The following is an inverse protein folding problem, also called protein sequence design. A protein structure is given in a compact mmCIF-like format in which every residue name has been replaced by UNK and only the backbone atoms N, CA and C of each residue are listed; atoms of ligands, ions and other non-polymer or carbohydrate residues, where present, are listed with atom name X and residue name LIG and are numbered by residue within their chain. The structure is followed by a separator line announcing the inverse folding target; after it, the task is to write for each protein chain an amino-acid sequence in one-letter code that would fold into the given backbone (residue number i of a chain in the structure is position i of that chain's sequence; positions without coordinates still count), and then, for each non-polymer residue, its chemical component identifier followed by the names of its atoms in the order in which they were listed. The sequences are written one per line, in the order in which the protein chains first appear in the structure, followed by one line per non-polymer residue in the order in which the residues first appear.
data_IF_617535850608
#
_entry.id   IF_617535850608
#
_cell.length_a   1.000
_cell.length_b   1.000
_cell.length_c   1.000
_cell.angle_alpha   90.00
_cell.angle_beta   90.00
_cell.angle_gamma   90.00
#
_symmetry.space_group_name_H-M   'P 1'
#
loop_
_entity.id
_entity.type
_entity.pdbx_description
1 polymer ?
#
# COMPACT_ATOMS: atom_id res chain seq x y z
N UNK A 1 19.45 -64.54 15.20
CA UNK A 1 19.35 -62.88 15.37
C UNK A 1 20.25 -62.03 14.77
N UNK A 2 21.11 -62.14 13.54
CA UNK A 2 21.85 -61.02 13.15
C UNK A 2 20.98 -59.82 12.08
N UNK A 3 19.65 -60.88 11.78
CA UNK A 3 18.83 -60.06 11.13
C UNK A 3 17.71 -59.13 12.04
N UNK A 4 17.80 -59.34 13.50
CA UNK A 4 17.25 -58.54 14.12
C UNK A 4 18.01 -57.23 14.89
N UNK A 5 19.17 -57.40 14.57
CA UNK A 5 20.38 -56.46 15.23
C UNK A 5 20.35 -55.67 14.19
N UNK A 6 20.55 -55.62 12.76
CA UNK A 6 20.36 -55.19 11.36
C UNK A 6 19.74 -54.22 11.81
N UNK A 7 18.05 -54.66 11.87
CA UNK A 7 16.85 -53.95 11.92
C UNK A 7 16.77 -53.07 13.09
N UNK A 8 17.73 -53.80 14.58
CA UNK A 8 17.54 -52.06 15.49
C UNK A 8 18.64 -51.67 14.84
N UNK A 9 19.71 -51.78 14.64
CA UNK A 9 20.22 -50.64 13.90
C UNK A 9 20.23 -49.21 13.08
N UNK A 10 19.33 -49.97 11.85
CA UNK A 10 18.35 -49.22 11.14
C UNK A 10 17.36 -48.06 11.63
N UNK A 11 16.49 -48.95 12.80
CA UNK A 11 15.36 -47.83 13.48
C UNK A 11 16.19 -47.08 14.29
N UNK A 12 17.44 -47.23 15.35
CA UNK A 12 18.41 -46.55 15.79
C UNK A 12 18.82 -45.33 15.42
N UNK A 13 19.29 -45.55 13.58
CA UNK A 13 19.53 -45.02 12.90
C UNK A 13 18.42 -43.51 12.87
N UNK A 14 17.22 -44.22 11.98
CA UNK A 14 16.30 -43.10 11.75
C UNK A 14 15.70 -42.49 13.04
N UNK A 15 15.90 -42.96 13.77
CA UNK A 15 15.09 -42.25 15.65
C UNK A 15 16.44 -40.84 15.69
N UNK A 16 17.59 -41.29 15.18
CA UNK A 16 18.97 -40.81 15.09
C UNK A 16 18.79 -39.26 14.30
N UNK A 17 18.43 -39.61 13.08
CA UNK A 17 18.08 -38.54 12.07
C UNK A 17 16.80 -37.68 12.41
N UNK A 18 15.59 -38.98 12.91
CA UNK A 18 14.77 -37.79 12.86
C UNK A 18 14.70 -36.54 14.18
N UNK A 19 15.84 -37.25 15.54
CA UNK A 19 15.38 -36.55 16.49
C UNK A 19 16.75 -35.40 16.21
N UNK A 20 17.44 -35.50 15.37
CA UNK A 20 18.53 -34.73 14.73
C UNK A 20 18.20 -33.52 14.28
N UNK A 21 17.19 -33.71 12.74
CA UNK A 21 16.36 -32.45 12.68
C UNK A 21 15.59 -31.89 13.14
N UNK A 22 14.60 -32.75 14.18
CA UNK A 22 13.96 -32.08 15.35
C UNK A 22 14.82 -30.96 15.77
N UNK A 23 16.25 -31.48 16.36
CA UNK A 23 16.50 -30.18 17.08
C UNK A 23 17.23 -29.33 16.24
N UNK A 24 17.85 -29.34 14.56
CA UNK A 24 18.27 -28.40 14.31
C UNK A 24 16.68 -27.65 13.76
N UNK A 25 15.77 -28.11 13.20
CA UNK A 25 14.22 -27.14 13.43
C UNK A 25 14.38 -26.39 14.52
N UNK A 26 14.28 -26.82 15.89
CA UNK A 26 14.51 -26.37 17.21
C UNK A 26 15.41 -24.81 17.59
N UNK A 27 16.37 -25.01 16.78
CA UNK A 27 17.77 -24.52 16.92
C UNK A 27 17.73 -23.28 15.97
N UNK A 28 16.99 -23.36 14.81
CA UNK A 28 16.72 -22.77 13.59
C UNK A 28 15.59 -21.38 13.96
N UNK A 29 14.52 -22.07 14.76
CA UNK A 29 13.67 -21.22 15.14
C UNK A 29 14.09 -20.71 16.43
N UNK A 30 14.83 -20.75 17.33
CA UNK A 30 15.58 -20.45 18.45
C UNK A 30 16.47 -19.01 18.15
N UNK A 31 16.98 -19.00 16.83
CA UNK A 31 17.59 -17.19 16.52
C UNK A 31 16.46 -16.34 16.27
N UNK A 32 16.84 -15.47 16.41
CA UNK A 32 16.25 -13.81 16.38
C UNK A 32 15.77 -14.09 15.16
N UNK A 33 14.85 -13.33 14.94
CA UNK A 33 14.50 -13.06 13.33
C UNK A 33 15.03 -12.01 13.26
N UNK A 34 15.48 -11.82 11.27
CA UNK A 34 16.27 -10.94 10.87
C UNK A 34 15.49 -9.53 11.29
N UNK A 35 16.18 -8.29 11.15
CA UNK A 35 16.07 -6.83 11.14
C UNK A 35 16.42 -6.69 9.52
N UNK A 36 15.01 -6.60 8.56
CA UNK A 36 15.16 -6.28 7.21
C UNK A 36 14.82 -4.89 7.51
N UNK A 37 15.59 -4.13 6.16
CA UNK A 37 14.75 -2.46 5.92
C UNK A 37 14.45 -2.82 4.69
N UNK A 38 14.28 -1.28 4.14
CA UNK A 38 13.15 -1.36 2.73
C UNK A 38 14.14 -1.76 1.79
N UNK A 39 13.54 -2.97 1.17
CA UNK A 39 12.09 -2.81 0.58
C UNK A 39 11.32 -3.99 1.33
N UNK A 40 11.47 -4.27 2.51
CA UNK A 40 10.94 -5.35 3.47
C UNK A 40 10.05 -4.86 4.52
N UNK A 41 8.99 -5.36 4.64
CA UNK A 41 7.99 -4.33 5.52
C UNK A 41 7.66 -6.07 6.83
N UNK A 42 8.38 -5.42 7.83
CA UNK A 42 7.86 -6.92 8.66
C UNK A 42 6.78 -6.77 9.21
N UNK A 43 6.01 -8.01 10.11
CA UNK A 43 4.97 -8.19 10.07
C UNK A 43 5.07 -8.60 12.02
N UNK A 44 3.30 -7.72 12.55
CA UNK A 44 3.55 -8.14 13.80
C UNK A 44 2.04 -8.31 14.14
N UNK A 45 2.25 -9.29 15.34
CA UNK A 45 0.90 -9.65 15.76
C UNK A 45 0.43 -8.41 17.30
N UNK A 46 -0.65 -8.87 17.55
CA UNK A 46 -1.64 -7.79 17.77
C UNK A 46 -0.81 -7.59 19.67
N UNK A 47 0.15 -8.33 19.97
CA UNK A 47 1.25 -8.15 21.15
C UNK A 47 2.57 -7.56 20.73
N UNK A 48 2.81 -7.44 19.14
CA UNK A 48 3.58 -6.54 19.24
C UNK A 48 5.06 -7.89 18.53
N UNK A 49 4.78 -8.90 18.75
CA UNK A 49 5.94 -10.11 18.54
C UNK A 49 6.34 -9.76 17.06
N UNK A 50 6.98 -9.92 16.81
CA UNK A 50 7.76 -10.06 14.52
C UNK A 50 7.01 -11.45 14.70
N UNK A 51 6.56 -11.61 13.28
CA UNK A 51 6.53 -12.52 12.31
C UNK A 51 7.32 -12.94 11.93
N UNK A 52 7.40 -14.52 11.47
CA UNK A 52 8.32 -15.21 10.44
C UNK A 52 7.74 -14.79 8.81
N UNK A 53 7.03 -13.85 8.73
CA UNK A 53 6.38 -13.45 7.30
C UNK A 53 7.00 -11.56 7.04
N UNK A 54 7.25 -11.45 5.76
CA UNK A 54 8.14 -10.33 5.30
C UNK A 54 7.41 -9.75 3.96
N UNK A 55 6.90 -8.84 4.08
CA UNK A 55 6.48 -8.27 2.66
C UNK A 55 7.71 -7.92 2.00
N UNK A 56 7.23 -7.93 0.35
CA UNK A 56 8.58 -7.19 -0.34
C UNK A 56 7.37 -6.10 -0.71
N UNK A 57 7.71 -5.15 -0.70
CA UNK A 57 7.07 -3.56 -0.89
C UNK A 57 7.13 -2.88 -2.39
N UNK A 58 8.44 -3.00 -3.52
CA UNK A 58 8.93 -2.45 -3.92
C UNK A 58 9.96 -3.13 -4.10
N UNK A 59 10.29 -2.92 -5.95
CA UNK A 59 11.66 -3.19 -6.24
C UNK A 59 12.93 -3.49 -5.72
N UNK A 60 13.62 -4.72 -5.55
CA UNK A 60 14.83 -4.48 -5.26
C UNK A 60 15.61 -3.31 -5.94
N UNK A 61 16.70 -2.48 -4.93
CA UNK A 61 17.79 -1.73 -5.38
C UNK A 61 18.62 -1.49 -4.97
N UNK A 62 19.47 -3.05 -4.84
CA UNK A 62 20.78 -3.45 -4.59
C UNK A 62 21.05 -4.72 -4.39
N UNK A 63 22.34 -5.39 -5.03
CA UNK A 63 22.32 -6.85 -4.48
C UNK A 63 22.70 -6.62 -3.44
N UNK A 64 22.84 -5.96 -2.07
CA UNK A 64 22.92 -6.40 -0.80
C UNK A 64 21.32 -6.60 -0.45
N UNK A 65 20.10 -6.43 -1.16
CA UNK A 65 18.87 -6.40 -0.70
C UNK A 65 18.47 -7.56 -1.23
N UNK A 66 19.14 -8.45 -2.39
CA UNK A 66 19.26 -9.56 -2.84
C UNK A 66 19.63 -10.67 -1.69
N UNK A 67 20.61 -10.26 -1.55
CA UNK A 67 21.60 -11.18 -0.74
C UNK A 67 20.83 -11.52 0.87
N UNK A 68 20.28 -10.44 1.22
CA UNK A 68 19.51 -10.43 2.66
C UNK A 68 17.97 -11.70 2.03
N UNK A 69 17.44 -11.46 1.06
CA UNK A 69 16.60 -12.26 0.70
C UNK A 69 17.19 -14.02 0.60
N UNK A 70 18.30 -13.64 0.17
CA UNK A 70 18.82 -15.04 -0.17
C UNK A 70 19.30 -15.90 1.48
N UNK A 71 19.86 -14.84 2.04
CA UNK A 71 20.53 -15.35 3.79
C UNK A 71 19.18 -16.04 4.49
N UNK A 72 17.96 -15.15 4.12
CA UNK A 72 17.44 -15.66 5.01
C UNK A 72 15.32 -16.26 4.32
N UNK A 73 15.99 -16.60 3.15
CA UNK A 73 14.52 -17.59 2.58
C UNK A 73 14.40 -18.70 3.40
N UNK A 74 14.99 -19.13 3.60
CA UNK A 74 14.78 -20.49 4.85
C UNK A 74 13.93 -20.40 6.07
N UNK A 75 14.17 -18.97 6.39
CA UNK A 75 13.85 -18.92 8.00
C UNK A 75 12.32 -18.00 7.95
N UNK A 76 12.35 -17.05 6.63
CA UNK A 76 11.18 -16.10 6.13
C UNK A 76 10.33 -16.68 5.40
N UNK A 77 8.87 -16.32 5.39
CA UNK A 77 8.46 -16.50 4.35
C UNK A 77 8.06 -14.77 3.94
N UNK A 78 8.55 -15.28 2.77
CA UNK A 78 8.11 -13.72 1.69
C UNK A 78 7.11 -13.90 0.94
N UNK A 79 6.50 -12.91 1.12
CA UNK A 79 5.26 -12.95 0.42
C UNK A 79 5.41 -10.81 -0.69
N UNK A 80 4.53 -10.67 -1.45
CA UNK A 80 4.54 -9.85 -1.98
C UNK A 80 3.59 -9.07 -1.54
N UNK A 81 3.73 -7.18 -1.78
CA UNK A 81 2.85 -6.07 -1.39
C UNK A 81 3.19 -5.37 -2.47
N UNK A 82 1.82 -4.93 -3.36
CA UNK A 82 1.79 -3.98 -4.26
C UNK A 82 1.31 -2.88 -3.52
N UNK A 83 2.66 -1.94 -3.33
CA UNK A 83 2.62 -1.15 -2.65
C UNK A 83 3.53 0.46 -3.47
N UNK A 84 3.85 -0.09 -4.38
CA UNK A 84 4.90 1.00 -5.13
C UNK A 84 4.58 0.56 -6.70
N UNK A 85 3.38 1.65 -6.74
CA UNK A 85 3.26 1.74 -8.44
C UNK A 85 2.38 0.26 -8.71
N UNK A 86 2.81 -0.19 -9.76
CA UNK A 86 2.84 -0.97 -10.75
C UNK A 86 3.28 -2.53 -10.05
N UNK A 87 4.17 -2.45 -9.06
CA UNK A 87 5.18 -3.50 -8.41
C UNK A 87 3.91 -4.86 -8.00
N UNK A 88 4.15 -5.93 -8.52
CA UNK A 88 5.91 -6.69 -9.13
C UNK A 88 5.97 -6.31 -10.44
N UNK A 89 4.79 -5.49 -11.20
CA UNK A 89 4.78 -5.08 -12.47
C UNK A 89 6.05 -3.86 -12.93
N UNK A 90 6.38 -4.26 -13.84
CA UNK A 90 7.62 -2.72 -13.97
C UNK A 90 6.87 -1.40 -13.72
N UNK A 91 7.46 -0.86 -13.07
CA UNK A 91 6.87 0.81 -12.66
C UNK A 91 6.78 1.52 -13.94
N UNK A 92 5.90 2.12 -14.19
CA UNK A 92 5.48 2.88 -15.68
C UNK A 92 5.97 4.49 -15.60
N UNK A 93 6.45 4.79 -14.38
CA UNK A 93 6.89 6.33 -14.13
C UNK A 93 7.74 6.76 -14.68
N UNK A 94 8.06 7.39 -15.78
CA UNK A 94 9.30 8.00 -16.44
C UNK A 94 10.61 7.59 -15.79
N UNK A 95 10.59 8.76 -14.90
CA UNK A 95 11.73 9.09 -14.09
C UNK A 95 12.34 8.04 -13.00
N UNK A 96 11.60 6.92 -12.87
CA UNK A 96 12.62 5.83 -12.37
C UNK A 96 13.51 4.87 -13.57
N UNK A 97 12.98 5.15 -14.86
CA UNK A 97 13.72 4.62 -15.77
C UNK A 97 14.16 3.20 -16.07
N UNK A 98 12.76 2.43 -15.13
CA UNK A 98 13.30 1.14 -15.44
C UNK A 98 13.14 0.40 -16.99
N UNK A 99 14.56 -0.75 -16.91
CA UNK A 99 14.73 -1.28 -18.25
C UNK A 99 14.32 -2.86 -18.07
N UNK A 100 13.28 -3.90 -18.67
CA UNK A 100 13.13 -4.81 -18.69
C UNK A 100 14.01 -5.98 -18.93
N UNK A 101 14.87 -6.62 -18.15
CA UNK A 101 15.92 -7.41 -18.60
C UNK A 101 15.57 -9.09 -18.41
N UNK A 102 15.79 -9.76 -19.84
CA UNK A 102 15.20 -11.09 -19.29
C UNK A 102 16.37 -11.84 -19.22
N UNK A 103 16.38 -12.87 -18.60
CA UNK A 103 17.79 -13.58 -18.16
C UNK A 103 18.54 -14.11 -19.17
N UNK A 104 17.70 -14.52 -20.39
CA UNK A 104 18.35 -15.13 -21.89
C UNK A 104 19.16 -14.45 -22.56
N UNK A 105 19.12 -13.06 -22.33
CA UNK A 105 19.78 -12.21 -23.46
C UNK A 105 21.00 -11.28 -22.57
N UNK A 106 21.97 -12.48 -22.02
CA UNK A 106 23.34 -11.99 -21.98
C UNK A 106 24.41 -12.26 -23.29
N UNK A 107 24.40 -10.75 -23.41
CA UNK A 107 25.55 -10.45 -24.26
C UNK A 107 26.14 -9.73 -23.94
N UNK A 108 28.03 -10.44 -23.69
CA UNK A 108 28.78 -10.20 -23.13
C UNK A 108 29.67 -8.79 -22.33
N UNK A 109 29.21 -7.63 -23.05
CA UNK A 109 29.65 -6.49 -23.76
C UNK A 109 29.41 -5.01 -23.52
N UNK A 110 28.38 -5.16 -22.37
CA UNK A 110 27.80 -3.79 -22.20
C UNK A 110 28.18 -3.20 -20.37
N UNK A 111 28.84 -2.11 -20.49
CA UNK A 111 29.14 -1.73 -19.25
C UNK A 111 27.81 -1.20 -18.53
N UNK A 112 27.30 -2.66 -17.24
CA UNK A 112 26.00 -2.74 -16.69
C UNK A 112 25.69 -1.79 -16.11
N UNK A 113 24.56 -0.83 -16.00
CA UNK A 113 23.83 0.07 -15.49
C UNK A 113 23.37 -0.59 -14.58
N UNK A 114 23.63 -1.55 -12.92
CA UNK A 114 22.68 -2.15 -12.10
C UNK A 114 21.48 -1.14 -11.93
N UNK A 115 20.97 -0.60 -12.07
CA UNK A 115 20.23 0.70 -11.29
C UNK A 115 18.91 0.84 -12.39
N UNK A 116 18.65 0.20 -12.96
CA UNK A 116 17.89 -0.02 -14.21
C UNK A 116 17.44 -0.88 -14.54
N UNK A 117 17.85 -2.19 -14.52
CA UNK A 117 17.66 -3.53 -14.55
C UNK A 117 16.63 -3.67 -14.04
N UNK A 118 15.63 -4.43 -14.31
CA UNK A 118 13.93 -5.20 -13.91
C UNK A 118 13.42 -6.33 -14.27
N UNK A 119 13.71 -7.77 -13.03
CA UNK A 119 14.16 -9.03 -13.24
C UNK A 119 12.50 -9.35 -12.81
N UNK A 120 11.43 -9.27 -13.20
CA UNK A 120 9.84 -9.49 -13.23
C UNK A 120 9.49 -10.77 -12.74
N UNK A 121 10.43 -11.80 -13.22
CA UNK A 121 10.24 -13.46 -12.61
C UNK A 121 11.33 -13.34 -11.75
N UNK A 122 12.00 -12.78 -11.29
CA UNK A 122 12.67 -13.46 -9.93
C UNK A 122 11.56 -12.91 -8.75
N UNK A 123 10.73 -12.05 -8.93
CA UNK A 123 9.51 -10.99 -7.79
C UNK A 123 8.96 -12.41 -7.40
N UNK A 124 8.36 -12.86 -8.58
CA UNK A 124 7.28 -14.00 -8.80
C UNK A 124 8.00 -14.83 -7.90
N UNK A 125 8.93 -15.77 -8.44
CA UNK A 125 9.90 -16.82 -7.73
C UNK A 125 9.77 -16.32 -6.40
N UNK A 126 10.68 -15.19 -5.58
CA UNK A 126 10.45 -14.96 -4.62
C UNK A 126 9.71 -14.89 -3.20
N UNK A 127 8.65 -14.41 -4.08
CA UNK A 127 7.16 -14.32 -2.94
C UNK A 127 6.22 -15.72 -3.03
N UNK A 128 5.92 -16.04 -2.48
CA UNK A 128 4.47 -17.45 -1.89
C UNK A 128 3.97 -17.25 -2.14
N UNK A 129 3.18 -15.98 -2.25
CA UNK A 129 2.14 -15.16 -1.86
C UNK A 129 2.05 -13.68 -2.35
N UNK A 130 1.19 -12.93 -2.86
CA UNK A 130 0.72 -11.67 -2.84
C UNK A 130 -0.53 -11.17 -2.36
N UNK A 131 -0.39 -9.97 -1.25
CA UNK A 131 -1.25 -9.04 -0.55
C UNK A 131 -1.16 -8.03 -2.47
N UNK A 132 -2.48 -7.62 -2.84
CA UNK A 132 -2.68 -6.24 -4.16
C UNK A 132 -4.16 -5.23 -4.06
N UNK A 133 -3.72 -4.43 -4.62
CA UNK A 133 -4.83 -3.69 -4.69
C UNK A 133 -5.19 -3.30 -6.12
N UNK A 134 -4.91 -4.10 -6.95
CA UNK A 134 -5.23 -4.71 -8.63
C UNK A 134 -6.77 -4.81 -8.80
N UNK A 135 -7.71 -4.02 -9.42
CA UNK A 135 -9.18 -4.31 -10.33
C UNK A 135 -8.78 -6.00 -10.81
N UNK A 136 -8.03 -5.90 -11.63
CA UNK A 136 -7.53 -7.30 -12.43
C UNK A 136 -5.97 -7.16 -12.17
N UNK A 137 -5.71 -8.61 -11.07
CA UNK A 137 -4.70 -9.08 -10.38
C UNK A 137 -4.33 -9.66 -11.90
N UNK A 138 -4.36 -10.44 -12.24
CA UNK A 138 -4.35 -11.00 -13.66
C UNK A 138 -3.05 -10.95 -14.36
N UNK A 139 -3.34 -9.57 -14.44
CA UNK A 139 -2.20 -8.55 -15.33
C UNK A 139 -0.96 -8.20 -14.32
N UNK A 140 -0.93 -8.28 -13.09
CA UNK A 140 0.33 -7.74 -11.96
C UNK A 140 0.52 -9.15 -11.74
N UNK A 141 0.27 -9.94 -11.35
CA UNK A 141 0.78 -10.76 -10.22
C UNK A 141 0.41 -12.14 -11.03
N UNK A 142 1.36 -12.92 -10.63
CA UNK A 142 0.82 -14.59 -10.63
C UNK A 142 -0.30 -15.12 -10.05
N UNK A 143 -1.43 -15.84 -10.96
CA UNK A 143 -2.55 -16.50 -10.30
C UNK A 143 -2.50 -18.16 -10.60
N UNK A 144 -1.06 -18.77 -10.44
CA UNK A 144 -0.99 -20.11 -9.69
C UNK A 144 -0.73 -20.22 -8.43
N UNK A 145 -0.41 -18.34 -7.78
CA UNK A 145 -0.22 -18.50 -5.94
C UNK A 145 -1.33 -17.72 -5.55
N UNK A 146 -1.18 -18.23 -4.07
CA UNK A 146 -2.15 -17.13 -3.34
C UNK A 146 -2.26 -15.80 -2.88
N UNK A 147 -3.38 -15.50 -3.03
CA UNK A 147 -3.57 -13.82 -3.48
C UNK A 147 -4.67 -13.22 -2.68
N UNK A 148 -4.74 -12.13 -1.84
CA UNK A 148 -5.76 -11.14 -1.70
C UNK A 148 -5.84 -10.11 -1.70
N UNK A 149 -7.08 -9.62 -1.74
CA UNK A 149 -6.99 -7.60 -2.04
C UNK A 149 -6.94 -7.02 -0.59
N UNK A 150 -5.32 -7.32 -0.76
CA UNK A 150 -5.34 -6.33 0.66
C UNK A 150 -4.01 -5.06 0.01
N UNK A 151 -4.59 -3.96 0.88
CA UNK A 151 -3.92 -2.91 0.23
C UNK A 151 -3.05 -1.94 1.62
N UNK A 152 -1.89 -1.58 1.50
CA UNK A 152 -1.15 -0.74 2.69
C UNK A 152 -1.70 -0.06 3.37
N UNK A 153 -3.05 0.22 2.93
CA UNK A 153 -4.13 1.93 2.87
C UNK A 153 -5.30 1.68 3.71
N UNK A 154 -5.26 0.24 3.63
CA UNK A 154 -6.33 -0.44 4.50
C UNK A 154 -6.06 -0.44 6.02
N UNK A 155 -5.07 -0.01 6.45
CA UNK A 155 -3.99 -0.51 7.78
C UNK A 155 -4.51 1.12 8.07
N UNK A 156 -4.94 2.07 8.01
CA UNK A 156 -4.96 3.70 8.15
C UNK A 156 -5.29 3.67 9.60
N UNK A 157 -4.43 4.00 10.65
CA UNK A 157 -4.99 4.12 12.05
C UNK A 157 -6.30 5.50 12.41
N UNK A 158 -7.48 5.38 11.94
CA UNK A 158 -8.59 6.16 12.12
C UNK A 158 -8.55 6.95 13.37
N UNK A 159 -8.10 6.43 14.27
CA UNK A 159 -8.12 7.34 15.85
C UNK A 159 -6.86 8.60 16.06
N UNK A 160 -5.65 7.99 14.93
CA UNK A 160 -4.44 9.33 14.75
C UNK A 160 -5.14 10.46 13.77
N UNK A 161 -6.00 10.20 13.30
CA UNK A 161 -6.62 11.57 12.57
C UNK A 161 -7.58 11.82 13.05
N UNK A 162 -7.38 13.23 13.22
CA UNK A 162 -8.17 14.06 14.14
C UNK A 162 -9.56 14.40 13.37
N UNK A 163 -10.10 14.50 14.25
CA UNK A 163 -12.12 14.22 13.23
C UNK A 163 -12.90 14.96 14.66
N UNK A 164 -13.72 16.27 13.67
CA UNK A 164 -14.12 17.16 14.38
C UNK A 164 -15.21 17.57 13.43
N UNK A 165 -16.68 16.70 14.03
CA UNK A 165 -18.10 16.75 13.53
C UNK A 165 -18.53 18.24 12.87
N UNK A 166 -18.35 19.73 14.13
CA UNK A 166 -18.67 20.86 14.56
C UNK A 166 -17.75 21.72 13.62
N UNK A 167 -16.67 21.38 13.12
CA UNK A 167 -15.40 21.85 12.54
C UNK A 167 -16.02 22.75 11.19
N UNK A 168 -16.27 23.97 10.76
CA UNK A 168 -16.87 24.40 9.64
C UNK A 168 -15.88 23.81 8.45
N UNK A 169 -16.07 23.31 7.51
CA UNK A 169 -14.99 22.95 5.85
C UNK A 169 -15.04 24.33 5.46
N UNK A 170 -13.74 24.70 5.29
CA UNK A 170 -12.97 25.60 3.96
C UNK A 170 -13.31 25.83 3.38
N UNK A 171 -13.11 24.27 2.60
CA UNK A 171 -12.17 24.20 1.12
C UNK A 171 -13.37 22.67 0.99
N UNK A 172 -14.52 23.17 -0.50
CA UNK A 172 -14.87 21.53 -1.16
C UNK A 172 -13.91 20.72 -1.26
N UNK A 173 -12.70 20.82 -1.77
CA UNK A 173 -11.57 19.79 -1.89
C UNK A 173 -10.21 19.85 -1.49
N UNK A 174 -9.80 18.51 -1.81
CA UNK A 174 -8.08 18.66 -1.35
C UNK A 174 -8.12 17.85 -2.55
N UNK A 175 -6.52 18.60 -2.68
CA UNK A 175 -5.78 17.34 -3.68
C UNK A 175 -3.93 17.60 -3.71
N UNK A 176 -3.93 16.74 -3.28
CA UNK A 176 -2.70 16.51 -2.43
C UNK A 176 -1.43 15.68 -3.21
N UNK A 177 -0.58 16.49 -4.14
CA UNK A 177 0.68 16.64 -5.23
C UNK A 177 1.78 17.55 -4.61
N UNK A 178 2.43 16.65 -3.91
CA UNK A 178 3.81 17.69 -3.41
C UNK A 178 4.59 17.37 -4.15
N UNK A 179 5.64 18.13 -4.08
CA UNK A 179 6.72 18.11 -4.84
C UNK A 179 8.12 17.27 -4.45
N UNK A 180 8.89 16.58 -5.27
CA UNK A 180 10.07 15.45 -4.68
C UNK A 180 10.56 16.56 -3.57
N UNK A 181 11.08 17.77 -4.00
CA UNK A 181 11.69 18.50 -2.93
C UNK A 181 10.91 20.30 -3.54
N UNK A 182 11.28 21.19 -2.35
CA UNK A 182 10.99 23.01 -2.68
C UNK A 182 11.40 22.81 -3.79
N UNK A 183 12.75 22.74 -4.42
CA UNK A 183 13.73 22.86 -5.72
C UNK A 183 13.22 21.99 -6.92
N UNK A 184 12.53 21.24 -6.77
CA UNK A 184 11.98 20.54 -7.83
C UNK A 184 11.21 21.71 -8.60
N UNK A 185 10.90 20.55 -10.22
CA UNK A 185 9.95 21.24 -11.20
C UNK A 185 8.44 20.96 -10.63
N UNK A 186 7.37 21.55 -11.42
CA UNK A 186 6.17 21.03 -11.09
C UNK A 186 5.36 19.97 -11.84
N UNK A 187 6.70 19.41 -13.02
CA UNK A 187 6.52 18.48 -13.51
C UNK A 187 7.85 17.12 -13.24
N UNK A 188 7.82 16.39 -12.09
CA UNK A 188 8.42 15.82 -11.42
C UNK A 188 7.71 14.67 -10.80
N UNK A 189 8.81 13.54 -10.43
CA UNK A 189 8.37 11.88 -10.38
C UNK A 189 7.00 12.20 -9.22
N UNK A 190 6.38 12.58 -8.71
CA UNK A 190 4.99 12.90 -7.63
C UNK A 190 4.14 13.50 -8.99
N UNK A 191 4.41 14.69 -9.58
CA UNK A 191 3.52 15.04 -10.65
C UNK A 191 3.20 13.94 -11.43
N UNK A 192 3.72 13.53 -11.92
CA UNK A 192 2.99 11.94 -13.04
C UNK A 192 2.40 10.52 -12.04
N UNK A 193 3.15 10.27 -11.07
CA UNK A 193 2.07 9.59 -10.17
C UNK A 193 0.70 9.65 -9.28
N UNK A 194 0.95 11.39 -9.61
CA UNK A 194 -0.67 11.83 -9.08
C UNK A 194 -0.89 12.44 -10.30
N UNK A 195 -0.87 12.29 -11.48
CA UNK A 195 -1.49 12.80 -12.20
C UNK A 195 -1.79 14.10 -12.28
N UNK A 196 -0.68 14.76 -12.46
CA UNK A 196 -1.19 16.58 -12.48
C UNK A 196 -1.86 17.20 -13.36
N UNK A 197 -1.34 16.29 -14.44
CA UNK A 197 -1.49 16.50 -15.91
C UNK A 197 -3.26 16.47 -16.10
N UNK A 198 -3.66 15.60 -15.28
CA UNK A 198 -4.83 15.47 -15.72
C UNK A 198 -6.11 16.44 -14.66
N UNK A 199 -5.26 16.01 -13.55
CA UNK A 199 -5.65 17.64 -12.54
C UNK A 199 -5.93 18.61 -13.14
N UNK A 200 -5.00 19.31 -13.86
CA UNK A 200 -5.10 20.49 -14.53
C UNK A 200 -6.09 20.44 -15.73
N UNK A 201 -6.48 19.39 -16.09
CA UNK A 201 -7.96 19.60 -17.21
C UNK A 201 -9.18 19.12 -16.32
N UNK A 202 -9.17 18.94 -14.95
CA UNK A 202 -10.29 18.98 -14.19
C UNK A 202 -10.34 20.17 -13.72
N UNK A 203 -9.56 21.05 -13.25
CA UNK A 203 -9.68 22.19 -12.12
C UNK A 203 -10.86 23.06 -13.00
N UNK A 204 -10.75 23.67 -14.06
CA UNK A 204 -11.62 24.17 -14.79
C UNK A 204 -13.07 24.20 -14.65
N UNK A 205 -13.65 22.68 -14.44
CA UNK A 205 -14.64 21.88 -13.94
C UNK A 205 -15.25 21.99 -12.58
N UNK A 206 -14.25 22.06 -11.87
CA UNK A 206 -14.22 22.05 -10.74
C UNK A 206 -14.66 23.96 -9.57
N UNK A 207 -14.05 24.24 -10.25
CA UNK A 207 -14.00 25.90 -9.98
C UNK A 207 -14.60 26.66 -10.97
N UNK A 208 -14.49 26.70 -12.47
CA UNK A 208 -15.07 27.93 -13.02
C UNK A 208 -16.31 27.14 -13.14
N UNK A 209 -16.93 25.96 -13.66
CA UNK A 209 -18.25 25.37 -13.63
C UNK A 209 -18.51 25.20 -12.25
N UNK A 210 -18.34 24.69 -11.21
CA UNK A 210 -19.39 24.48 -9.98
C UNK A 210 -18.94 25.27 -8.80
N UNK A 211 -17.93 26.28 -9.21
CA UNK A 211 -17.39 26.92 -8.00
C UNK A 211 -17.15 26.73 -6.50
N UNK A 212 -16.39 25.18 -7.03
CA UNK A 212 -15.93 24.61 -5.69
C UNK A 212 -14.53 25.30 -5.50
N UNK A 213 -14.70 25.75 -3.95
CA UNK A 213 -12.94 26.25 -3.44
C UNK A 213 -12.18 24.99 -2.80
N UNK A 214 -10.87 24.90 -3.46
CA UNK A 214 -10.08 23.73 -3.47
C UNK A 214 -8.62 23.96 -2.57
N UNK A 215 -8.17 23.15 -1.84
CA UNK A 215 -6.78 22.78 -1.10
C UNK A 215 -5.75 22.14 -2.02
N UNK A 216 -4.77 22.75 -2.71
CA UNK A 216 -3.89 22.30 -3.48
C UNK A 216 -2.24 22.41 -2.64
N UNK A 217 -2.26 20.97 -1.96
CA UNK A 217 -1.24 20.64 -1.24
C UNK A 217 0.02 20.29 -2.12
N UNK A 218 1.16 21.27 -2.00
CA UNK A 218 2.41 20.85 -2.49
C UNK A 218 2.86 21.59 -3.73
N UNK A 219 1.70 22.64 -3.99
CA UNK A 219 2.10 23.39 -5.62
C UNK A 219 2.29 24.71 -4.99
N UNK A 220 2.55 25.83 -4.71
CA UNK A 220 2.21 26.85 -4.18
C UNK A 220 2.74 27.91 -5.40
N UNK A 221 3.79 26.71 -6.16
CA UNK A 221 5.02 27.70 -6.75
C UNK A 221 4.57 26.91 -8.36
N UNK A 222 3.51 26.15 -8.41
CA UNK A 222 3.37 25.52 -9.78
C UNK A 222 1.83 26.75 -10.18
N UNK A 223 2.00 26.59 -12.01
CA UNK A 223 0.95 27.22 -12.85
C UNK A 223 -0.44 26.37 -12.53
N UNK A 224 -1.34 27.00 -12.27
CA UNK A 224 -2.52 26.67 -12.14
C UNK A 224 -3.61 27.62 -13.34
N UNK A 225 -4.77 26.44 -13.43
CA UNK A 225 -5.41 27.65 -15.09
C UNK A 225 -6.37 28.87 -14.38
N UNK A 226 -5.85 30.03 -15.39
CA UNK A 226 -6.62 31.21 -14.55
C UNK A 226 -7.19 31.52 -13.99
N UNK A 227 -8.43 30.96 -14.61
CA UNK A 227 -9.96 30.99 -13.84
C UNK A 227 -9.96 30.16 -12.96
N UNK A 228 -9.36 29.33 -12.10
CA UNK A 228 -9.40 28.74 -11.25
C UNK A 228 -8.40 29.20 -9.83
N UNK A 229 -8.03 30.62 -10.55
CA UNK A 229 -6.67 31.03 -9.10
C UNK A 229 -8.12 31.87 -8.35
N UNK A 230 -9.17 32.13 -8.20
CA UNK A 230 -9.74 32.98 -7.06
C UNK A 230 -9.99 31.64 -6.09
N UNK A 231 -10.42 30.65 -6.72
CA UNK A 231 -10.83 29.63 -5.87
C UNK A 231 -10.01 28.24 -5.38
N UNK A 232 -8.67 28.80 -5.46
CA UNK A 232 -7.53 28.05 -5.28
C UNK A 232 -6.41 27.88 -4.24
N UNK A 233 -6.73 27.71 -2.92
CA UNK A 233 -5.54 28.09 -1.78
C UNK A 233 -4.52 27.18 -2.14
N UNK A 234 -3.23 27.40 -2.73
CA UNK A 234 -1.96 26.38 -2.46
C UNK A 234 -1.00 26.38 -1.53
N UNK A 235 -0.59 25.12 -1.32
CA UNK A 235 0.45 25.09 -0.16
C UNK A 235 2.16 24.52 -0.58
N UNK A 236 3.01 25.12 0.12
CA UNK A 236 4.28 24.31 -0.14
C UNK A 236 3.81 22.67 0.37
N UNK A 237 5.19 22.50 0.77
CA UNK A 237 5.20 20.86 1.26
C UNK A 237 4.85 20.90 2.70
N UNK A 238 3.90 20.02 3.51
CA UNK A 238 3.52 19.97 4.59
C UNK A 238 3.96 18.62 5.45
N UNK A 239 4.42 18.86 6.99
CA UNK A 239 5.09 17.58 7.27
C UNK A 239 3.64 16.95 7.60
N UNK A 240 3.87 15.44 8.08
CA UNK A 240 2.60 14.26 8.32
C UNK A 240 1.49 15.37 9.09
N UNK A 241 2.01 15.77 10.16
CA UNK A 241 0.65 16.32 11.29
C UNK A 241 -0.26 17.40 10.76
N UNK A 242 1.05 18.40 10.04
CA UNK A 242 -0.04 19.90 8.94
C UNK A 242 -1.17 18.79 8.27
N UNK A 243 -0.15 17.91 7.23
CA UNK A 243 -1.52 17.14 6.24
C UNK A 243 -2.50 16.84 6.91
N UNK A 244 -2.68 15.93 7.87
CA UNK A 244 -3.45 15.19 8.40
C UNK A 244 -4.77 16.25 8.83
N UNK A 245 -4.23 17.39 9.07
CA UNK A 245 -5.13 18.28 9.94
C UNK A 245 -5.97 19.02 8.77
N UNK A 246 -5.36 19.26 7.55
CA UNK A 246 -5.85 20.01 6.49
C UNK A 246 -7.20 18.92 5.59
N UNK A 247 -7.27 17.79 5.85
CA UNK A 247 -8.57 16.83 5.65
C UNK A 247 -10.07 17.18 6.54
N UNK A 248 -9.79 17.93 7.79
CA UNK A 248 -10.66 18.79 8.52
C UNK A 248 -11.02 19.59 7.75
N UNK A 249 -10.54 20.24 7.32
CA UNK A 249 -10.84 21.98 6.32
C UNK A 249 -11.69 21.50 5.21
N UNK A 250 -11.49 20.19 5.04
CA UNK A 250 -12.04 19.92 2.92
C UNK A 250 -13.35 18.50 3.72
N UNK A 251 -14.50 18.71 2.58
CA UNK A 251 -15.47 17.86 2.10
C UNK A 251 -14.84 17.23 1.47
N UNK A 252 -14.25 16.89 0.73
CA UNK A 252 -13.96 15.58 -0.11
C UNK A 252 -12.40 15.67 -0.96
N UNK A 253 -11.74 14.55 -0.90
CA UNK A 253 -10.37 14.76 -1.66
C UNK A 253 -10.77 14.20 -2.87
N UNK A 254 -10.10 14.83 -3.66
CA UNK A 254 -10.24 14.59 -5.25
C UNK A 254 -8.54 14.07 -5.87
N UNK A 255 -8.52 12.76 -6.34
CA UNK A 255 -8.16 11.87 -6.75
C UNK A 255 -7.51 11.26 -8.20
N UNK A 256 -7.46 12.13 -8.89
CA UNK A 256 -7.05 11.96 -10.56
C UNK A 256 -5.87 11.14 -10.73
N UNK A 257 -5.31 10.27 -9.62
CA UNK A 257 -3.87 10.01 -9.66
C UNK A 257 -4.45 8.20 -10.55
N UNK A 258 -3.35 8.39 -11.42
CA UNK A 258 -3.70 6.26 -12.04
C UNK A 258 -2.66 5.09 -11.68
N UNK A 259 -1.44 5.74 -11.08
CA UNK A 259 -0.39 5.33 -11.13
C UNK A 259 -0.56 4.39 -9.53
N UNK A 260 -0.94 4.79 -8.48
CA UNK A 260 -0.83 4.90 -7.20
C UNK A 260 -1.77 3.62 -6.75
N UNK A 261 -0.12 2.71 -6.11
CA UNK A 261 -1.08 1.56 -6.13
C UNK A 261 -1.72 1.30 -4.65
N UNK A 262 -1.60 2.43 -3.40
CA UNK A 262 -1.62 1.97 -1.95
C UNK A 262 -1.90 3.69 -1.23
N UNK A 263 -2.81 4.41 -2.26
CA UNK A 263 -2.93 5.72 -1.52
C UNK A 263 -3.29 6.04 -0.60
N UNK A 264 -2.68 6.33 0.18
CA UNK A 264 -3.03 6.47 2.04
C UNK A 264 -3.56 7.72 2.32
N UNK A 265 -3.57 8.96 1.36
CA UNK A 265 -4.03 10.20 1.37
C UNK A 265 -5.63 9.86 1.24
N UNK A 266 -6.04 8.77 0.59
CA UNK A 266 -7.64 8.46 0.60
C UNK A 266 -8.23 8.12 1.77
N UNK A 267 -7.52 6.82 2.20
CA UNK A 267 -8.00 6.40 3.87
C UNK A 267 -7.89 7.50 4.86
N UNK A 268 -6.65 8.18 4.68
CA UNK A 268 -6.62 9.22 5.76
C UNK A 268 -7.59 10.36 5.68
N UNK A 269 -7.91 11.09 4.81
CA UNK A 269 -9.41 11.79 4.44
C UNK A 269 -10.46 11.11 4.79
N UNK A 270 -10.75 10.21 4.55
CA UNK A 270 -12.24 9.11 4.91
C UNK A 270 -11.99 9.36 6.72
N UNK A 271 -10.79 9.18 7.29
CA UNK A 271 -11.13 9.22 8.05
C UNK A 271 -11.52 10.45 8.70
N UNK A 272 -10.90 11.48 8.38
CA UNK A 272 -11.55 12.99 8.87
C UNK A 272 -12.77 13.61 8.21
N UNK A 273 -13.67 12.49 7.38
CA UNK A 273 -14.76 12.33 7.06
C UNK A 273 -14.80 13.20 5.78
N UNK A 274 -13.79 13.35 5.26
CA UNK A 274 -13.82 13.63 3.44
C UNK A 274 -14.55 12.73 2.64
N UNK A 275 -15.68 12.78 2.01
CA UNK A 275 -16.08 12.15 0.72
C UNK A 275 -14.71 11.92 -0.37
N UNK A 276 -14.78 11.11 -0.90
CA UNK A 276 -13.87 10.69 -2.11
C UNK A 276 -14.51 10.56 -3.65
N UNK A 277 -13.46 11.85 -4.64
CA UNK A 277 -14.31 11.43 -5.92
C UNK A 277 -12.31 11.17 -6.73
N UNK A 278 -12.86 9.96 -7.23
CA UNK A 278 -11.18 8.98 -7.77
C UNK A 278 -11.16 8.26 -9.01
N UNK A 279 -9.84 8.54 -9.39
CA UNK A 279 -10.17 8.30 -10.68
C UNK A 279 -10.47 6.79 -10.79
N UNK A 280 -11.58 5.99 -12.10
CA UNK A 280 -11.79 5.11 -11.80
C UNK A 280 -10.50 4.32 -12.34
N UNK A 281 -9.60 4.80 -12.88
CA UNK A 281 -8.60 3.92 -13.66
C UNK A 281 -7.26 3.82 -12.88
N UNK A 282 -7.70 4.53 -11.52
CA UNK A 282 -5.99 4.29 -10.09
C UNK A 282 -6.61 3.04 -10.36
N UNK A 283 -4.79 2.56 -9.91
CA UNK A 283 -4.42 0.96 -9.95
C UNK A 283 -4.53 0.46 -8.77
N UNK A 284 -4.46 1.02 -7.30
CA UNK A 284 -5.40 0.74 -5.97
C UNK A 284 -6.36 1.84 -5.44
N UNK A 285 -7.15 1.44 -4.75
CA UNK A 285 -7.93 2.58 -3.73
C UNK A 285 -9.35 3.05 -4.24
N UNK A 286 -9.40 2.30 -5.56
CA UNK A 286 -10.64 2.42 -6.51
C UNK A 286 -11.84 1.83 -5.77
N UNK A 287 -11.63 0.92 -4.83
CA UNK A 287 -12.37 0.38 -3.44
C UNK A 287 -12.70 0.83 -2.39
N UNK A 288 -12.51 2.04 -2.39
CA UNK A 288 -12.73 3.28 -1.43
C UNK A 288 -13.60 4.24 -2.07
N UNK A 289 -14.52 3.83 -2.92
CA UNK A 289 -15.45 4.81 -4.08
C UNK A 289 -16.54 3.71 -4.06
N UNK A 290 -17.57 3.99 -3.27
CA UNK A 290 -18.71 2.93 -3.07
C UNK A 290 -19.63 3.96 -2.51
N UNK A 291 -20.97 3.55 -3.16
CA UNK A 291 -22.47 4.56 -2.78
C UNK A 291 -22.22 5.64 -1.60
N UNK A 292 -21.52 4.94 -0.32
CA UNK A 292 -21.98 5.36 0.83
C UNK A 292 -20.51 6.64 0.99
N UNK A 293 -19.53 6.43 0.17
CA UNK A 293 -18.05 7.12 0.37
C UNK A 293 -17.51 8.09 -0.92
N UNK A 294 -18.68 7.90 -2.00
CA UNK A 294 -17.70 8.96 -2.78
C UNK A 294 -18.54 8.65 -4.04
N UNK A 295 -17.69 8.86 -5.27
CA UNK A 295 -18.14 8.79 -6.69
C UNK A 295 -16.98 8.42 -7.43
N UNK A 296 -16.53 7.63 -8.81
CA UNK A 296 -15.63 7.77 -9.49
C UNK A 296 -15.91 8.56 -10.76
N UNK A 297 -14.30 9.07 -11.34
CA UNK A 297 -14.71 9.47 -12.60
C UNK A 297 -13.73 8.92 -13.55
N UNK A 298 -13.22 9.00 -15.01
CA UNK A 298 -12.21 8.83 -15.80
C UNK A 298 -11.06 10.00 -15.86
N UNK A 299 -11.66 11.16 -16.51
CA UNK A 299 -11.18 12.16 -16.79
C UNK A 299 -11.70 13.59 -17.26
N UNK A 300 -11.23 14.68 -18.21
CA UNK A 300 -12.01 15.91 -18.08
C UNK A 300 -13.59 15.66 -18.72
N UNK A 301 -14.02 14.27 -19.37
CA UNK A 301 -14.86 14.88 -20.25
C UNK A 301 -16.28 14.09 -19.39
N UNK A 302 -16.20 12.98 -18.14
CA UNK A 302 -16.87 12.79 -17.55
C UNK A 302 -16.72 12.97 -16.19
N UNK A 303 -16.14 13.76 -15.72
CA UNK A 303 -15.87 14.52 -14.20
C UNK A 303 -17.19 15.36 -14.14
N UNK A 304 -17.69 16.21 -14.90
CA UNK A 304 -19.00 16.92 -14.88
C UNK A 304 -20.53 15.46 -14.61
N UNK A 305 -20.18 14.49 -15.31
CA UNK A 305 -21.56 13.80 -14.86
C UNK A 305 -21.26 13.20 -13.33
N UNK A 306 -19.71 12.82 -13.07
CA UNK A 306 -20.03 12.64 -11.72
C UNK A 306 -20.23 13.66 -10.88
N UNK A 307 -19.62 15.07 -10.77
CA UNK A 307 -19.94 15.70 -9.92
C UNK A 307 -21.51 15.99 -9.75
N UNK A 308 -22.34 16.02 -11.08
CA UNK A 308 -23.74 16.21 -11.11
C UNK A 308 -24.50 14.98 -10.16
N UNK A 309 -23.68 13.81 -9.90
CA UNK A 309 -24.03 12.66 -9.15
C UNK A 309 -23.80 13.39 -7.73
N UNK A 310 -22.14 13.36 -7.40
CA UNK A 310 -21.77 13.60 -6.29
C UNK A 310 -22.25 14.76 -5.27
N UNK A 311 -22.31 15.25 -5.85
CA UNK A 311 -22.02 17.05 -5.20
C UNK A 311 -23.92 17.05 -4.66
N UNK A 312 -25.17 16.68 -4.88
CA UNK A 312 -25.84 16.50 -3.97
C UNK A 312 -26.20 15.88 -2.93
N UNK A 313 -25.50 14.48 -2.98
CA UNK A 313 -25.24 13.63 -2.28
C UNK A 313 -24.46 14.28 -0.74
N UNK A 314 -23.65 14.95 -1.46
CA UNK A 314 -22.38 15.31 -0.35
C UNK A 314 -22.95 16.86 0.02
N UNK A 315 -23.62 17.29 -0.36
CA UNK A 315 -24.47 18.72 0.15
C UNK A 315 -25.69 18.22 1.31
N UNK A 316 -26.39 16.94 1.36
CA UNK A 316 -27.21 16.05 1.65
C UNK A 316 -26.77 15.52 2.79
N UNK A 317 -25.15 15.54 3.47
CA UNK A 317 -24.70 14.64 4.20
C UNK A 317 -24.93 13.55 4.02
N UNK A 318 -24.84 12.54 3.31
CA UNK A 318 -25.51 11.03 2.60
C UNK A 318 -24.18 10.17 3.00
N UNK A 319 -22.76 11.08 2.42
CA UNK A 319 -21.83 9.94 2.73
C UNK A 319 -21.26 9.85 4.07
N UNK A 320 -20.59 8.58 4.78
CA UNK A 320 -20.45 8.27 5.52
C UNK A 320 -18.83 7.50 5.49
N UNK A 321 -18.11 8.45 4.94
CA UNK A 321 -16.74 7.83 5.00
C UNK A 321 -16.10 7.26 6.24
N UNK A 322 -16.42 8.05 7.17
CA UNK A 322 -15.37 7.82 8.64
C UNK A 322 -15.76 6.11 8.91
N UNK A 323 -16.94 6.31 8.77
CA UNK A 323 -17.50 5.29 9.64
C UNK A 323 -17.55 4.19 9.13
N UNK A 324 -17.36 4.24 7.32
CA UNK A 324 -16.80 3.21 6.60
C UNK A 324 -15.76 2.39 6.77
N UNK A 325 -14.48 3.37 6.83
CA UNK A 325 -13.49 3.00 7.48
C UNK A 325 -13.45 2.64 8.91
N UNK A 326 -14.01 2.74 10.02
CA UNK A 326 -14.36 2.14 11.47
C UNK A 326 -14.80 0.69 11.08
N UNK A 327 -16.10 0.76 9.97
CA UNK A 327 -16.65 -0.78 9.89
C UNK A 327 -15.65 -1.38 9.17
N UNK A 328 -14.65 -1.53 8.24
CA UNK A 328 -14.75 -2.08 7.00
C UNK A 328 -12.63 -2.41 7.20
N UNK A 329 -12.39 -1.39 7.53
CA UNK A 329 -10.61 -1.37 7.09
C UNK A 329 -10.08 -0.51 8.48
N UNK A 330 -8.58 -0.20 8.78
CA UNK A 330 -8.10 0.27 9.77
C UNK A 330 -7.21 -0.93 10.20
N UNK A 331 -6.69 -0.77 11.55
CA UNK A 331 -5.12 -1.93 11.39
C UNK A 331 -5.85 -3.26 12.02
N UNK A 332 -7.06 -3.47 13.00
CA UNK A 332 -7.67 -4.40 13.31
C UNK A 332 -8.78 -5.50 12.51
N UNK A 333 -9.40 -4.69 11.43
CA UNK A 333 -10.19 -5.40 10.71
C UNK A 333 -9.54 -5.80 9.21
N UNK A 334 -8.38 -5.27 8.80
CA UNK A 334 -7.48 -5.52 7.98
C UNK A 334 -6.42 -6.52 8.40
N UNK A 335 -5.75 -6.31 9.55
CA UNK A 335 -5.16 -6.97 10.29
C UNK A 335 -5.74 -8.21 10.32
N UNK A 336 -7.21 -8.89 10.70
CA UNK A 336 -7.85 -9.80 11.04
C UNK A 336 -7.83 -10.61 9.01
N UNK A 337 -8.15 -9.96 8.21
CA UNK A 337 -8.13 -10.30 6.49
C UNK A 337 -6.47 -10.64 6.56
N UNK A 338 -5.79 -10.05 6.95
CA UNK A 338 -4.51 -10.53 6.62
C UNK A 338 -3.78 -11.43 7.23
N UNK A 339 -4.34 -11.89 8.88
CA UNK A 339 -4.28 -13.03 9.62
C UNK A 339 -5.39 -14.49 8.90
N UNK A 340 -6.29 -13.97 8.41
CA UNK A 340 -7.38 -15.49 7.56
C UNK A 340 -5.97 -15.67 6.33
N UNK A 341 -5.74 -14.79 6.01
CA UNK A 341 -5.36 -15.05 4.47
C UNK A 341 -3.92 -16.04 4.99
N UNK A 342 -2.94 -15.47 5.97
CA UNK A 342 -1.81 -16.27 5.76
C UNK A 342 -2.15 -17.70 6.58
N UNK A 343 -2.94 -17.70 7.62
CA UNK A 343 -3.39 -19.20 8.20
C UNK A 343 -3.69 -19.88 7.37
N UNK A 344 -4.63 -19.16 6.88
CA UNK A 344 -5.26 -20.25 5.34
C UNK A 344 -4.04 -21.18 4.32
N UNK A 345 -2.90 -19.82 4.24
CA UNK A 345 -2.00 -20.49 3.22
C UNK A 345 -1.13 -20.90 3.93
N UNK A 346 -0.39 -20.51 4.81
CA UNK A 346 0.78 -20.80 5.55
C UNK A 346 0.77 -21.82 6.91
N UNK A 347 -0.39 -21.39 7.44
CA UNK A 347 -0.41 -22.21 9.11
C UNK A 347 0.73 -23.02 9.72
N UNK A 348 0.45 -23.89 9.97
CA UNK A 348 1.78 -24.30 10.53
C UNK A 348 3.11 -24.18 10.52
N UNK A 349 3.46 -23.54 9.50
CA UNK A 349 4.95 -22.64 9.08
C UNK A 349 4.94 -21.00 9.73
N UNK A 350 4.00 -20.49 10.14
CA UNK A 350 3.86 -18.94 10.71
C UNK A 350 4.41 -19.18 12.59
N UNK A 351 5.43 -18.12 12.82
CA UNK A 351 5.52 -18.36 14.15
C UNK A 351 4.60 -18.00 14.92
N UNK A 352 3.39 -17.72 14.82
CA UNK A 352 2.09 -16.60 15.49
C UNK A 352 1.57 -17.74 16.33
N UNK A 353 1.57 -17.34 17.80
CA UNK A 353 0.37 -17.82 18.69
C UNK A 353 -1.12 -17.18 18.89
N UNK A 354 -2.02 -17.68 19.29
CA UNK A 354 -3.07 -17.08 19.73
C UNK A 354 -2.88 -15.71 19.33
N UNK A 355 -3.75 -14.64 18.19
CA UNK A 355 -3.86 -13.46 18.56
C UNK A 355 -4.98 -12.45 17.72
N UNK A 356 -5.52 -11.55 17.64
CA UNK A 356 -6.24 -10.94 16.99
C UNK A 356 -6.35 -10.87 15.89
N UNK A 357 -5.40 -9.79 15.63
CA UNK A 357 -4.78 -9.26 14.24
C UNK A 357 -3.29 -9.17 13.86
N UNK A 358 -3.01 -8.98 12.50
CA UNK A 358 -1.96 -8.64 12.34
C UNK A 358 -1.48 -7.37 11.79
N UNK A 359 -0.39 -6.68 12.18
CA UNK A 359 -0.12 -5.17 11.93
C UNK A 359 1.39 -5.58 10.45
N UNK A 360 1.10 -4.21 10.03
CA UNK A 360 2.37 -3.74 8.98
C UNK A 360 3.14 -2.76 9.89
N UNK A 361 4.51 -3.31 9.93
CA UNK A 361 5.45 -2.20 10.26
C UNK A 361 5.68 -1.70 11.88
N UNK A 362 4.54 -2.24 12.62
CA UNK A 362 4.88 -2.54 14.11
C UNK A 362 3.80 -2.22 14.85
N UNK A 363 3.44 -2.81 15.99
CA UNK A 363 3.00 -2.88 17.19
C UNK A 363 2.28 -1.46 16.93
N UNK A 364 0.33 -1.53 17.20
CA UNK A 364 -0.26 -0.32 17.02
C UNK A 364 0.02 0.32 18.34
N UNK A 365 0.17 1.70 18.47
CA UNK A 365 -0.60 2.39 19.18
C UNK A 365 -1.68 3.17 19.71
N UNK A 366 -1.93 3.57 20.37
CA UNK A 366 -3.85 3.97 21.15
C UNK A 366 -4.77 3.07 20.38
N UNK A 367 -4.38 1.59 20.61
CA UNK A 367 -5.48 0.38 20.67
C UNK A 367 -4.90 -0.47 21.87
N UNK A 368 -4.79 0.15 23.03
CA UNK A 368 -4.20 -0.81 23.96
C UNK A 368 -5.49 -1.16 24.97
N UNK A 369 -6.47 -0.37 24.49
CA UNK A 369 -8.06 -0.86 25.67
C UNK A 369 -8.60 -1.90 25.02
N UNK A 370 -8.72 -2.23 23.34
CA UNK A 370 -9.46 -3.41 23.50
C UNK A 370 -9.23 -4.62 23.56
N UNK A 371 -8.78 -4.70 24.75
CA UNK A 371 -8.37 -5.99 25.34
C UNK A 371 -9.57 -6.45 26.56
N UNK A 372 -10.45 -5.67 26.28
CA UNK A 372 -11.62 -5.76 27.49
C UNK A 372 -12.60 -5.61 27.07
N UNK A 373 -12.91 -6.21 26.11
CA UNK A 373 -14.76 -5.96 25.66
C UNK A 373 -14.54 -7.82 24.92
#
# INVERSE_FOLDING_TARGET
MIKYIITGLLLALIFYFLYFNYNIDQFENAKPLPELTNPFVHLYDDAGNKLNVVLIAQPLGSDDQYRKYMENMAKVIFIGISSYMEFPHVPTNPEDNYKIEYFEQKQENFAYDYTTAYYLDMYFEMCKAWIHCFKQPEKYIPMDKPHALISESDFVNYKQIPYDEAMEREYDFLYSCPKVNETSSCDDWVSHNKNWELAKKCLPILCEKFKLKGLLVGRKDCEIPEGCKPYITTTGWLNYGDNINQYNKCKFIFVPNQRDASPRVITEAMSADCAVLINANILGGWKYAVDKTGELFTDENDIEAALNKFIPKLNNKEYKARQYIIDNYGPVNSGRKLKEFLFKNFGSKLNIKDCDYITMRGKLTGYDELKRQ
#
